data_IF_562226818883
#
_entry.id   IF_562226818883
#
_cell.length_a   1.000
_cell.length_b   1.000
_cell.length_c   1.000
_cell.angle_alpha   90.00
_cell.angle_beta   90.00
_cell.angle_gamma   90.00
#
_symmetry.space_group_name_H-M   'P 1'
#
loop_
_entity.id
_entity.type
_entity.pdbx_description
1 polymer ?
#
# COMPACT_ATOMS: atom_id res chain seq x y z
N UNK A 1 32.74 -23.51 -11.57
CA UNK A 1 33.65 -22.67 -13.18
C UNK A 1 32.30 -21.82 -13.48
N UNK A 2 32.24 -20.11 -12.93
CA UNK A 2 31.14 -19.37 -13.40
C UNK A 2 31.95 -19.15 -15.08
N UNK A 3 30.86 -19.73 -15.69
CA UNK A 3 30.69 -18.93 -17.29
C UNK A 3 30.85 -17.46 -17.31
N UNK A 4 31.48 -16.75 -18.36
CA UNK A 4 31.99 -14.86 -18.52
C UNK A 4 30.69 -15.07 -18.91
N UNK A 5 29.93 -13.69 -18.67
CA UNK A 5 28.79 -13.32 -19.45
C UNK A 5 29.42 -12.66 -20.57
N UNK A 6 29.73 -12.94 -21.88
CA UNK A 6 30.09 -12.44 -23.55
C UNK A 6 29.00 -11.02 -22.91
N UNK A 7 29.05 -9.96 -23.35
CA UNK A 7 28.58 -8.74 -23.53
C UNK A 7 28.26 -8.94 -24.87
N UNK A 8 26.99 -9.27 -25.52
CA UNK A 8 26.74 -8.93 -26.89
C UNK A 8 27.63 -7.55 -26.97
N UNK A 9 27.97 -7.50 -28.37
CA UNK A 9 28.31 -5.77 -28.35
C UNK A 9 27.56 -5.83 -29.71
N UNK A 10 26.68 -4.41 -29.65
CA UNK A 10 25.69 -3.87 -30.69
C UNK A 10 26.34 -2.49 -31.33
N UNK A 11 26.89 -2.91 -32.54
CA UNK A 11 27.01 -1.22 -33.09
C UNK A 11 25.12 -0.51 -32.92
N UNK A 12 25.63 0.63 -32.49
CA UNK A 12 23.93 1.66 -32.42
C UNK A 12 23.75 3.05 -32.08
N UNK A 13 23.08 3.45 -32.10
CA UNK A 13 22.77 4.96 -31.57
C UNK A 13 21.62 4.47 -30.88
N UNK A 14 21.83 5.14 -28.96
CA UNK A 14 21.29 4.98 -28.26
C UNK A 14 20.51 5.98 -28.04
N UNK A 15 19.21 6.27 -27.51
CA UNK A 15 18.60 7.46 -27.15
C UNK A 15 18.33 7.11 -25.38
N UNK A 16 19.07 7.82 -24.39
CA UNK A 16 19.30 7.68 -23.17
C UNK A 16 17.88 8.89 -22.24
N UNK A 17 17.65 8.33 -21.12
CA UNK A 17 17.22 9.07 -19.78
C UNK A 17 17.21 8.45 -18.75
N UNK A 18 16.74 9.34 -17.72
CA UNK A 18 17.01 9.07 -16.64
C UNK A 18 15.35 9.35 -16.18
N UNK A 19 14.68 8.48 -15.61
CA UNK A 19 13.50 8.91 -14.77
C UNK A 19 13.55 8.28 -13.13
N UNK A 20 13.42 9.46 -12.24
CA UNK A 20 13.05 9.09 -10.76
C UNK A 20 11.97 9.52 -10.78
N UNK A 21 11.02 8.19 -9.99
CA UNK A 21 9.61 7.67 -9.52
C UNK A 21 10.10 7.57 -7.87
N UNK A 22 8.86 8.66 -7.10
CA UNK A 22 9.13 8.00 -5.89
C UNK A 22 7.11 7.97 -5.67
N UNK A 23 7.37 6.55 -4.75
CA UNK A 23 5.90 6.23 -4.16
C UNK A 23 5.90 5.50 -3.42
N UNK A 24 5.11 6.18 -2.31
CA UNK A 24 4.65 5.17 -1.18
C UNK A 24 4.40 3.54 -1.03
N UNK A 25 3.81 3.46 -2.37
CA UNK A 25 3.45 2.04 -2.83
C UNK A 25 4.47 1.10 -3.21
N UNK A 26 5.77 1.52 -3.03
CA UNK A 26 7.09 1.06 -3.43
C UNK A 26 7.21 -0.28 -1.83
N UNK A 27 7.38 0.57 -0.66
CA UNK A 27 7.68 0.15 0.30
C UNK A 27 5.96 -0.17 1.55
N UNK A 28 5.20 -0.75 1.05
CA UNK A 28 4.00 -0.84 1.96
C UNK A 28 3.64 -2.24 2.52
N UNK A 29 3.80 -2.65 3.63
CA UNK A 29 2.85 -3.43 3.87
C UNK A 29 1.35 -3.83 3.29
N UNK A 30 0.96 -5.51 3.13
CA UNK A 30 -0.43 -5.38 2.73
C UNK A 30 -1.32 -5.64 3.71
N UNK A 31 -2.57 -4.84 3.50
CA UNK A 31 -3.53 -5.30 4.50
C UNK A 31 -4.16 -6.07 4.24
N UNK A 32 -4.07 -6.69 5.61
CA UNK A 32 -4.59 -8.68 5.51
C UNK A 32 -6.11 -8.43 5.22
N UNK A 33 -6.42 -9.91 4.56
CA UNK A 33 -7.79 -9.96 4.11
C UNK A 33 -8.75 -9.68 5.44
N UNK A 34 -8.14 -10.35 6.41
CA UNK A 34 -9.18 -10.18 7.81
C UNK A 34 -9.16 -8.71 7.95
N UNK A 35 -8.30 -7.83 8.17
CA UNK A 35 -7.92 -6.57 8.73
C UNK A 35 -9.44 -5.78 7.37
N UNK A 36 -8.91 -6.54 6.42
CA UNK A 36 -10.22 -5.46 5.22
C UNK A 36 -11.59 -5.90 5.62
N UNK A 37 -12.08 -7.14 5.87
CA UNK A 37 -12.69 -7.78 6.33
C UNK A 37 -13.49 -6.70 7.97
N UNK A 38 -12.80 -6.70 8.58
CA UNK A 38 -13.33 -5.96 9.89
C UNK A 38 -13.42 -4.40 9.77
N UNK A 39 -12.16 -4.04 8.72
CA UNK A 39 -12.77 -2.71 8.56
C UNK A 39 -14.08 -2.46 7.48
N UNK A 40 -14.38 -3.27 6.85
CA UNK A 40 -15.48 -3.21 5.76
C UNK A 40 -17.03 -3.17 6.77
N UNK A 41 -16.66 -4.60 7.82
CA UNK A 41 -18.02 -4.86 8.49
C UNK A 41 -18.20 -3.42 9.42
N UNK A 42 -16.95 -3.07 10.21
CA UNK A 42 -17.33 -1.31 10.98
C UNK A 42 -17.88 -0.45 10.11
N UNK A 43 -17.31 -0.27 8.90
CA UNK A 43 -17.65 0.73 7.74
C UNK A 43 -19.07 0.57 7.75
N UNK A 44 -20.01 -0.08 7.46
CA UNK A 44 -21.06 -0.55 7.10
C UNK A 44 -21.89 -0.43 8.33
N UNK A 45 -21.66 -1.05 9.56
CA UNK A 45 -22.32 -0.82 10.56
C UNK A 45 -22.56 0.15 11.14
N UNK A 46 -21.44 1.40 11.22
CA UNK A 46 -21.43 2.49 11.01
C UNK A 46 -22.35 3.83 10.37
N UNK A 47 -22.34 3.30 8.83
CA UNK A 47 -23.61 3.88 8.00
C UNK A 47 -25.33 3.46 8.84
N UNK A 48 -25.10 2.20 8.93
CA UNK A 48 -26.29 1.84 9.20
C UNK A 48 -26.81 3.19 10.91
N UNK A 49 -25.80 3.74 11.16
CA UNK A 49 -26.01 4.52 12.09
C UNK A 49 -25.66 3.98 13.87
N UNK A 50 -25.39 2.80 13.41
CA UNK A 50 -24.29 2.51 15.20
C UNK A 50 -23.13 3.42 15.74
N UNK A 51 -23.79 3.94 17.20
CA UNK A 51 -22.35 4.12 17.47
C UNK A 51 -21.18 3.01 18.22
N UNK A 52 -20.37 3.80 18.43
CA UNK A 52 -18.99 2.90 18.39
C UNK A 52 -19.07 1.86 19.34
N UNK A 53 -19.98 1.86 20.89
CA UNK A 53 -20.05 1.07 21.71
C UNK A 53 -20.90 -0.29 21.16
N UNK A 54 -22.12 -0.09 20.42
CA UNK A 54 -23.33 -0.61 19.72
C UNK A 54 -21.98 -1.85 18.51
N UNK A 55 -21.45 -0.97 18.21
CA UNK A 55 -20.73 -1.60 16.84
C UNK A 55 -19.34 -2.73 17.93
N UNK A 56 -18.49 -2.39 18.79
CA UNK A 56 -18.04 -2.85 19.81
C UNK A 56 -18.72 -4.50 20.33
N UNK A 57 -20.10 -4.06 20.79
CA UNK A 57 -20.63 -5.23 21.20
C UNK A 57 -20.97 -6.15 20.33
N UNK A 58 -21.85 -6.19 19.23
CA UNK A 58 -22.45 -6.57 17.95
C UNK A 58 -21.00 -7.84 17.60
N UNK A 59 -19.72 -7.00 17.49
CA UNK A 59 -18.38 -7.66 16.73
C UNK A 59 -18.26 -8.74 17.84
N UNK A 60 -18.52 -8.57 18.89
CA UNK A 60 -18.39 -9.23 20.27
C UNK A 60 -19.25 -10.23 19.95
N UNK A 61 -20.30 -10.22 19.91
CA UNK A 61 -21.46 -10.90 19.76
C UNK A 61 -21.41 -12.08 18.86
N UNK A 62 -20.77 -11.71 17.88
CA UNK A 62 -20.89 -12.36 16.36
C UNK A 62 -19.64 -13.06 16.16
N UNK A 63 -18.84 -13.21 17.72
CA UNK A 63 -17.53 -14.00 17.77
C UNK A 63 -16.19 -13.46 17.03
N UNK A 64 -16.37 -12.16 16.77
CA UNK A 64 -15.60 -11.52 15.66
C UNK A 64 -14.08 -10.97 16.88
N UNK A 65 -12.88 -11.19 16.73
CA UNK A 65 -11.77 -10.53 17.51
C UNK A 65 -10.99 -9.79 16.55
N UNK A 66 -10.45 -8.70 17.15
CA UNK A 66 -9.49 -7.92 16.53
C UNK A 66 -8.19 -8.87 15.70
N UNK A 67 -7.39 -7.95 14.71
CA UNK A 67 -6.43 -8.67 13.99
C UNK A 67 -5.32 -9.24 14.97
N UNK A 68 -5.62 -9.00 16.13
CA UNK A 68 -4.82 -9.62 17.30
C UNK A 68 -5.48 -10.82 18.35
N UNK A 69 -6.73 -10.82 18.56
CA UNK A 69 -7.11 -12.18 18.90
C UNK A 69 -7.55 -11.78 20.25
N UNK A 70 -7.79 -10.62 20.47
CA UNK A 70 -8.45 -9.26 21.64
C UNK A 70 -9.51 -9.15 21.61
N UNK A 71 -11.07 -8.84 22.25
CA UNK A 71 -12.05 -8.16 21.96
C UNK A 71 -12.22 -6.93 21.28
N UNK A 72 -13.66 -6.67 20.57
CA UNK A 72 -13.28 -5.31 20.48
C UNK A 72 -13.88 -3.91 21.74
N UNK A 73 -13.68 -3.12 21.93
CA UNK A 73 -13.37 -1.87 22.84
C UNK A 73 -13.98 -0.74 21.99
N UNK A 74 -15.24 0.18 22.32
CA UNK A 74 -15.57 1.35 21.36
C UNK A 74 -14.07 1.82 20.49
N UNK A 75 -13.31 2.01 21.11
CA UNK A 75 -11.99 2.71 21.28
C UNK A 75 -11.11 1.99 20.36
N UNK A 76 -10.76 0.63 20.30
CA UNK A 76 -10.64 -0.33 19.40
C UNK A 76 -11.32 0.21 18.14
N UNK A 77 -12.77 0.03 17.96
CA UNK A 77 -13.80 0.25 16.72
C UNK A 77 -12.54 1.69 16.18
N UNK A 78 -13.07 2.51 16.50
CA UNK A 78 -12.48 4.13 16.22
C UNK A 78 -10.65 4.09 15.77
N UNK A 79 -10.03 2.83 16.51
CA UNK A 79 -8.95 3.12 16.26
C UNK A 79 -9.27 2.62 14.61
N UNK A 80 -9.74 1.31 14.18
CA UNK A 80 -9.19 0.36 13.22
C UNK A 80 -9.92 1.71 11.95
N UNK A 81 -10.47 2.98 12.24
CA UNK A 81 -10.97 3.64 11.23
C UNK A 81 -10.27 4.63 11.06
N UNK A 82 -10.45 5.26 12.19
CA UNK A 82 -8.82 6.28 11.60
C UNK A 82 -7.66 5.58 10.93
N UNK A 83 -6.79 4.17 11.52
CA UNK A 83 -5.82 4.01 11.19
C UNK A 83 -5.68 3.44 9.75
N UNK A 84 -7.06 2.94 9.26
CA UNK A 84 -6.96 2.47 7.48
C UNK A 84 -7.39 4.11 7.02
N UNK A 85 -8.28 5.22 7.37
CA UNK A 85 -7.96 6.62 6.74
C UNK A 85 -6.46 7.04 6.59
N UNK A 86 -5.51 7.23 7.92
CA UNK A 86 -4.23 7.33 7.66
C UNK A 86 -3.70 6.60 6.68
N UNK A 87 -3.80 5.02 6.65
CA UNK A 87 -3.04 4.52 5.25
C UNK A 87 -3.15 4.83 4.06
N UNK A 88 -5.00 4.96 3.72
CA UNK A 88 -5.31 5.91 2.59
C UNK A 88 -4.99 7.24 2.11
N UNK A 89 -4.65 8.00 3.37
CA UNK A 89 -3.96 9.38 2.90
C UNK A 89 -2.51 8.85 2.15
N UNK A 90 -1.58 8.01 3.13
CA UNK A 90 -0.29 8.01 2.92
C UNK A 90 0.10 7.10 1.65
N UNK A 91 -1.02 6.27 1.34
CA UNK A 91 -0.84 5.79 0.18
C UNK A 91 -1.48 6.25 -1.20
N UNK A 92 -2.02 7.06 -1.22
CA UNK A 92 -2.63 8.07 -2.25
C UNK A 92 -1.80 9.60 -1.92
N UNK A 93 -0.95 9.40 -1.26
CA UNK A 93 -0.15 10.68 -1.56
C UNK A 93 0.40 10.75 -2.83
N UNK A 94 0.58 11.61 -3.74
CA UNK A 94 0.93 12.15 -4.94
C UNK A 94 2.42 12.56 -4.96
N UNK A 95 3.37 11.94 -5.30
CA UNK A 95 4.76 12.23 -6.03
C UNK A 95 5.13 13.09 -7.01
N UNK A 96 5.87 14.16 -7.13
CA UNK A 96 7.08 14.50 -8.35
C UNK A 96 7.00 13.81 -8.93
N UNK A 97 7.14 13.99 -10.39
CA UNK A 97 7.74 12.77 -11.25
C UNK A 97 9.12 13.38 -11.90
N UNK A 98 10.09 12.74 -12.09
CA UNK A 98 11.60 14.03 -12.37
C UNK A 98 11.68 13.17 -13.73
N UNK A 99 12.04 13.88 -14.98
CA UNK A 99 12.60 13.04 -15.90
C UNK A 99 14.30 14.00 -16.73
N UNK A 100 14.93 13.64 -16.31
CA UNK A 100 16.30 14.43 -17.22
C UNK A 100 16.03 14.97 -18.59
N UNK A 101 16.99 15.67 -19.08
CA UNK A 101 16.89 15.50 -20.46
C UNK A 101 17.59 15.08 -21.28
N UNK A 102 16.75 14.33 -22.70
CA UNK A 102 17.27 13.26 -23.29
C UNK A 102 18.80 13.32 -23.77
N UNK A 103 19.79 12.31 -24.44
CA UNK A 103 20.50 12.54 -24.51
C UNK A 103 21.13 11.39 -25.62
N UNK A 104 21.96 11.25 -26.28
CA UNK A 104 22.37 9.98 -27.26
C UNK A 104 23.61 9.49 -26.86
N UNK A 105 23.59 8.43 -26.66
CA UNK A 105 25.07 7.54 -26.38
C UNK A 105 25.43 6.74 -28.01
N UNK A 106 26.61 6.53 -28.34
CA UNK A 106 27.31 6.17 -29.41
C UNK A 106 27.94 4.59 -28.97
N UNK A 107 27.74 3.58 -29.19
CA UNK A 107 28.66 2.33 -29.40
C UNK A 107 29.21 1.99 -30.31
N UNK A 108 30.33 1.86 -30.39
CA UNK A 108 31.35 1.70 -31.75
C UNK A 108 32.26 1.04 -31.59
N UNK A 109 32.11 -0.10 -30.57
CA UNK A 109 32.76 -1.25 -30.67
C UNK A 109 33.17 -2.09 -32.15
#
# INVERSE_FOLDING_TARGET
MTLPLQALSYRGVFLCFDAEVTSNQLWHTHYSPYQSFIHNKIKQLKAEGLGYRKIAKRLNEENIKTSRGNNFYPSSVYSVLKKKKIRDERLNKEFEKKISEFWFEYNND
#
